data_IF_066420227879
#
_entry.id   IF_066420227879
#
_cell.length_a   1.000
_cell.length_b   1.000
_cell.length_c   1.000
_cell.angle_alpha   90.00
_cell.angle_beta   90.00
_cell.angle_gamma   90.00
#
_symmetry.space_group_name_H-M   'P 1'
#
loop_
_entity.id
_entity.type
_entity.pdbx_description
1 polymer ?
#
# COMPACT_ATOMS: atom_id res chain seq x y z
N UNK A 1 15.27 -18.06 33.92
CA UNK A 1 14.53 -19.21 33.82
C UNK A 1 14.07 -18.58 31.89
N UNK A 2 14.11 -17.48 31.55
CA UNK A 2 13.54 -17.72 29.88
C UNK A 2 14.54 -17.31 29.00
N UNK A 3 16.20 -17.33 29.49
CA UNK A 3 17.60 -17.48 28.72
C UNK A 3 17.66 -18.86 28.01
N UNK A 4 17.37 -19.82 29.10
CA UNK A 4 17.34 -21.08 28.74
C UNK A 4 16.02 -21.55 28.05
N UNK A 5 15.02 -21.69 27.92
CA UNK A 5 13.87 -21.93 27.04
C UNK A 5 14.08 -21.79 25.68
N UNK A 6 14.71 -19.94 25.34
CA UNK A 6 15.24 -19.91 23.79
C UNK A 6 15.95 -20.64 23.23
N UNK A 7 17.27 -21.03 24.15
CA UNK A 7 18.48 -21.64 23.40
C UNK A 7 17.88 -23.07 23.09
N UNK A 8 17.04 -23.65 23.88
CA UNK A 8 16.90 -25.22 23.61
C UNK A 8 15.90 -25.07 22.03
N UNK A 9 14.80 -23.50 22.08
CA UNK A 9 13.96 -23.76 20.71
C UNK A 9 15.11 -23.76 19.40
N UNK A 10 15.96 -22.89 20.34
CA UNK A 10 16.93 -22.50 18.60
C UNK A 10 17.69 -23.42 18.20
N UNK A 11 18.42 -24.35 19.09
CA UNK A 11 19.02 -25.64 18.92
C UNK A 11 18.27 -26.45 17.97
N UNK A 12 16.90 -26.58 18.49
CA UNK A 12 15.60 -27.44 17.93
C UNK A 12 15.11 -26.74 16.11
N UNK A 13 15.33 -25.60 16.45
CA UNK A 13 14.87 -25.65 15.28
C UNK A 13 15.51 -24.92 14.10
N UNK A 14 16.69 -24.59 14.49
CA UNK A 14 17.76 -24.81 13.39
C UNK A 14 18.22 -25.97 12.54
N UNK A 15 18.34 -26.78 12.68
CA UNK A 15 18.04 -28.04 12.05
C UNK A 15 17.81 -28.18 11.39
N UNK A 16 15.97 -27.98 11.99
CA UNK A 16 14.48 -28.77 11.01
C UNK A 16 14.50 -27.47 10.02
N UNK A 17 14.89 -26.13 10.22
CA UNK A 17 14.56 -25.14 9.10
C UNK A 17 15.33 -25.70 7.77
N UNK A 18 16.41 -25.85 7.41
CA UNK A 18 17.31 -26.52 6.25
C UNK A 18 16.72 -27.69 5.61
N UNK A 19 15.66 -28.48 6.50
CA UNK A 19 14.94 -29.07 6.24
C UNK A 19 13.46 -29.32 5.28
N UNK A 20 12.67 -27.89 6.36
CA UNK A 20 11.89 -27.60 5.80
C UNK A 20 11.88 -26.55 4.49
N UNK A 21 12.91 -25.99 4.26
CA UNK A 21 13.19 -25.11 2.70
C UNK A 21 13.53 -26.44 1.68
N UNK A 22 14.22 -27.47 2.13
CA UNK A 22 14.10 -28.25 0.92
C UNK A 22 12.81 -29.30 0.53
N UNK A 23 12.01 -29.78 2.08
CA UNK A 23 11.05 -30.27 1.69
C UNK A 23 9.71 -30.12 1.16
N UNK A 24 9.60 -28.33 1.41
CA UNK A 24 8.51 -27.81 1.14
C UNK A 24 9.01 -26.64 -0.52
N UNK A 25 10.27 -26.99 -0.85
CA UNK A 25 10.74 -26.40 -2.65
C UNK A 25 9.52 -27.21 -3.26
N UNK A 26 8.77 -26.89 -4.48
CA UNK A 26 8.08 -27.45 -4.97
C UNK A 26 9.11 -26.57 -6.67
N UNK A 27 9.59 -27.60 -7.54
CA UNK A 27 10.30 -27.18 -8.70
C UNK A 27 9.67 -26.31 -9.92
N UNK A 28 10.26 -25.84 -10.44
CA UNK A 28 9.70 -24.92 -11.39
C UNK A 28 9.07 -26.13 -12.79
N UNK A 29 9.28 -26.99 -12.55
CA UNK A 29 8.36 -28.13 -13.58
C UNK A 29 7.18 -28.53 -13.43
N UNK A 30 6.75 -27.88 -12.03
CA UNK A 30 5.10 -28.36 -11.57
C UNK A 30 4.18 -26.93 -12.03
N UNK A 31 4.90 -25.67 -12.19
CA UNK A 31 4.22 -24.47 -12.59
C UNK A 31 3.91 -24.85 -14.34
N UNK A 32 3.49 -25.74 -15.07
CA UNK A 32 3.78 -25.59 -16.51
C UNK A 32 1.96 -25.66 -16.91
N UNK A 33 1.49 -25.51 -17.71
CA UNK A 33 0.36 -25.28 -18.16
C UNK A 33 -1.13 -24.51 -17.76
N UNK A 34 -1.64 -25.11 -17.03
CA UNK A 34 -2.87 -24.29 -16.30
C UNK A 34 -2.57 -23.57 -15.06
N UNK A 35 -1.44 -23.77 -14.95
CA UNK A 35 -1.19 -23.32 -13.07
C UNK A 35 -0.09 -21.80 -13.70
N UNK A 36 -1.21 -21.21 -12.72
CA UNK A 36 -0.67 -19.48 -12.74
C UNK A 36 -0.30 -19.10 -11.91
N UNK A 37 1.34 -19.04 -11.43
CA UNK A 37 1.69 -18.71 -10.42
C UNK A 37 1.55 -17.04 -10.26
N UNK A 38 1.54 -16.69 -8.95
CA UNK A 38 1.13 -15.51 -8.45
C UNK A 38 -0.01 -14.75 -9.80
N UNK A 39 -1.12 -15.73 -9.52
CA UNK A 39 -2.42 -15.32 -10.56
C UNK A 39 -1.83 -14.52 -11.92
N UNK A 40 -0.72 -14.96 -12.38
CA UNK A 40 -0.56 -14.62 -13.77
C UNK A 40 -0.56 -15.60 -15.16
N UNK A 41 -0.64 -14.82 -16.37
CA UNK A 41 -0.54 -15.72 -17.55
C UNK A 41 0.82 -15.57 -18.08
N UNK A 42 0.86 -16.40 -18.93
CA UNK A 42 1.78 -16.99 -19.75
C UNK A 42 2.50 -15.20 -20.53
N UNK A 43 1.48 -14.18 -20.79
CA UNK A 43 2.08 -13.82 -21.44
C UNK A 43 1.98 -11.85 -19.96
N UNK A 44 1.87 -12.37 -18.99
CA UNK A 44 2.59 -11.66 -17.70
C UNK A 44 1.01 -10.58 -17.24
N UNK A 45 0.12 -11.05 -17.99
CA UNK A 45 -1.27 -10.42 -17.62
C UNK A 45 -1.92 -11.15 -16.22
N UNK A 46 -2.37 -10.40 -15.48
CA UNK A 46 -3.56 -10.96 -14.44
C UNK A 46 -4.39 -12.43 -14.72
N UNK A 47 -5.02 -12.93 -13.82
CA UNK A 47 -6.12 -13.36 -14.49
C UNK A 47 -7.41 -13.19 -13.65
N UNK A 48 -8.23 -12.98 -15.23
CA UNK A 48 -9.68 -12.19 -14.95
C UNK A 48 -10.36 -13.40 -13.89
N UNK A 49 -10.27 -12.99 -12.47
CA UNK A 49 -10.87 -13.49 -11.53
C UNK A 49 -12.34 -12.94 -10.91
N UNK A 50 -12.84 -11.83 -11.59
CA UNK A 50 -13.89 -10.95 -11.13
C UNK A 50 -14.19 -9.66 -12.38
N UNK A 51 -15.32 -9.09 -11.79
CA UNK A 51 -15.28 -7.78 -12.42
C UNK A 51 -15.73 -6.50 -11.23
N UNK A 52 -15.82 -5.68 -11.40
CA UNK A 52 -15.66 -4.63 -10.78
C UNK A 52 -16.23 -2.93 -11.31
N UNK A 53 -17.12 -2.41 -10.73
CA UNK A 53 -17.66 -0.82 -11.17
C UNK A 53 -16.78 0.04 -9.97
N UNK A 54 -15.73 -0.10 -9.45
CA UNK A 54 -15.11 0.78 -8.24
C UNK A 54 -14.06 1.48 -9.00
N UNK A 55 -13.06 0.74 -9.77
CA UNK A 55 -12.35 1.35 -10.27
C UNK A 55 -11.10 0.61 -11.03
N UNK A 56 -11.28 1.38 -12.53
CA UNK A 56 -10.48 0.62 -13.36
C UNK A 56 -8.87 1.01 -13.68
N UNK A 57 -8.21 0.17 -13.87
CA UNK A 57 -6.56 0.61 -14.38
C UNK A 57 -5.92 0.28 -15.99
N UNK A 58 -5.88 1.29 -16.58
CA UNK A 58 -5.69 1.08 -18.25
C UNK A 58 -4.30 1.12 -18.71
N UNK A 59 -3.96 0.22 -19.80
CA UNK A 59 -2.51 0.79 -19.59
C UNK A 59 -2.39 0.21 -21.28
N UNK A 60 -2.95 -0.29 -21.57
CA UNK A 60 -3.19 -1.10 -23.27
C UNK A 60 -4.55 -1.08 -23.34
N UNK A 61 -4.83 -1.03 -24.88
CA UNK A 61 -6.24 -1.74 -25.85
C UNK A 61 -5.68 -2.45 -26.30
N UNK A 62 -7.24 -3.64 -26.74
CA UNK A 62 -6.87 -4.92 -27.20
C UNK A 62 -7.13 -4.43 -28.55
N UNK A 63 -6.19 -4.83 -29.58
CA UNK A 63 -7.11 -4.93 -31.20
C UNK A 63 -6.15 -5.55 -31.84
N UNK A 64 -7.38 -6.37 -32.29
CA UNK A 64 -7.31 -7.65 -33.30
C UNK A 64 -6.94 -9.12 -32.10
N UNK A 65 -6.79 -9.21 -31.05
CA UNK A 65 -6.15 -9.74 -29.78
C UNK A 65 -5.29 -9.54 -29.31
N UNK A 66 -4.23 -8.70 -30.05
CA UNK A 66 -2.87 -8.30 -29.64
C UNK A 66 -2.94 -6.70 -28.75
N UNK A 67 -1.91 -6.55 -27.33
CA UNK A 67 -2.07 -5.19 -26.31
C UNK A 67 -1.08 -4.32 -27.13
N UNK A 68 -1.48 -3.31 -27.51
CA UNK A 68 -1.34 -2.37 -27.94
C UNK A 68 -1.21 -1.16 -26.80
N UNK A 69 0.16 -0.70 -26.35
CA UNK A 69 0.28 -0.14 -25.11
C UNK A 69 -0.16 1.45 -25.69
N UNK A 70 -1.12 2.28 -24.36
CA UNK A 70 -1.78 3.25 -24.36
C UNK A 70 -0.92 4.04 -23.10
N UNK A 71 -0.67 5.41 -22.96
CA UNK A 71 -0.82 6.36 -21.73
C UNK A 71 -1.74 5.55 -20.71
N UNK A 72 -1.37 5.32 -19.68
CA UNK A 72 -2.30 4.91 -18.33
C UNK A 72 -2.98 6.06 -17.93
N UNK A 73 -4.74 5.16 -17.51
CA UNK A 73 -5.28 6.13 -17.18
C UNK A 73 -6.13 5.27 -16.00
N UNK A 74 -6.54 6.14 -14.92
CA UNK A 74 -7.26 5.20 -13.78
C UNK A 74 -8.26 6.15 -13.39
N UNK A 75 -9.07 4.94 -13.36
CA UNK A 75 -11.07 5.55 -13.19
C UNK A 75 -10.82 5.74 -11.76
N UNK A 76 -11.87 6.04 -10.91
CA UNK A 76 -12.82 5.83 -9.99
C UNK A 76 -14.40 6.26 -10.51
N UNK A 77 -15.07 4.76 -10.48
CA UNK A 77 -16.46 4.82 -10.69
C UNK A 77 -17.41 5.32 -12.13
N UNK A 78 -15.68 5.31 -13.15
CA UNK A 78 -16.01 5.45 -14.45
C UNK A 78 -15.23 7.17 -14.83
N UNK A 79 -15.28 7.76 -13.87
CA UNK A 79 -14.75 9.56 -13.67
C UNK A 79 -12.89 9.33 -13.71
N UNK A 80 -12.32 9.64 -14.57
CA UNK A 80 -10.81 9.96 -14.63
C UNK A 80 -10.42 10.29 -13.56
N UNK A 81 -9.35 9.98 -12.70
CA UNK A 81 -8.68 10.14 -11.63
C UNK A 81 -7.84 11.85 -12.24
N UNK A 82 -7.33 12.28 -13.25
CA UNK A 82 -6.77 13.57 -13.50
C UNK A 82 -8.11 14.22 -14.03
N UNK A 83 -8.99 14.19 -14.00
CA UNK A 83 -10.08 15.12 -14.20
C UNK A 83 -10.56 15.85 -12.33
N UNK A 84 -10.58 14.89 -11.97
CA UNK A 84 -10.38 14.91 -10.24
C UNK A 84 -10.15 15.59 -9.58
N UNK A 85 -8.69 15.42 -10.03
CA UNK A 85 -7.36 16.32 -9.32
C UNK A 85 -7.43 17.66 -9.80
N UNK A 86 -7.46 17.71 -11.18
CA UNK A 86 -7.62 19.09 -11.89
C UNK A 86 -8.75 20.06 -11.53
N UNK A 87 -10.02 19.59 -11.70
CA UNK A 87 -10.95 19.89 -10.77
C UNK A 87 -10.85 20.62 -9.33
N UNK A 88 -10.09 19.62 -8.32
CA UNK A 88 -9.86 20.39 -7.07
C UNK A 88 -8.69 21.45 -6.97
N UNK A 89 -7.80 21.28 -8.11
CA UNK A 89 -6.93 22.25 -7.91
C UNK A 89 -7.63 23.54 -8.77
N UNK A 90 -8.21 23.52 -9.71
CA UNK A 90 -8.33 24.65 -10.51
C UNK A 90 -9.72 25.77 -9.30
N UNK A 91 -10.23 24.91 -8.69
CA UNK A 91 -11.30 25.32 -7.64
C UNK A 91 -10.74 25.79 -6.26
N UNK A 92 -9.54 25.55 -6.29
CA UNK A 92 -8.57 25.75 -4.83
C UNK A 92 -9.43 24.70 -3.69
N UNK A 93 -10.02 23.97 -4.01
CA UNK A 93 -10.75 23.12 -2.71
C UNK A 93 -9.90 21.09 -2.62
N UNK A 94 -10.34 20.80 -1.24
CA UNK A 94 -9.54 19.91 -1.10
C UNK A 94 -10.59 18.59 -1.50
N UNK A 95 -9.93 17.50 -2.00
CA UNK A 95 -11.17 16.44 -3.42
C UNK A 95 -11.11 14.86 -2.31
N UNK A 96 -10.21 14.70 -1.23
CA UNK A 96 -10.37 13.63 -0.71
C UNK A 96 -11.41 12.96 -0.28
N UNK A 97 -12.71 13.90 0.69
CA UNK A 97 -13.83 13.42 0.93
C UNK A 97 -14.93 13.12 0.10
N UNK A 98 -14.59 13.97 -1.70
CA UNK A 98 -15.47 13.76 -2.61
C UNK A 98 -14.99 12.48 -2.91
N UNK A 99 -13.25 12.19 -3.34
CA UNK A 99 -13.30 10.82 -3.97
C UNK A 99 -13.85 9.60 -2.73
N UNK A 100 -13.65 9.63 -1.88
CA UNK A 100 -14.73 8.71 -0.84
C UNK A 100 -15.79 8.62 -0.73
N UNK A 101 -16.58 9.60 -0.75
CA UNK A 101 -17.97 9.31 -1.43
C UNK A 101 -18.02 8.79 -2.62
N UNK A 102 -17.80 9.34 -3.61
CA UNK A 102 -17.91 8.56 -5.02
C UNK A 102 -17.52 7.09 -5.22
N UNK A 103 -16.61 6.74 -4.07
CA UNK A 103 -16.28 5.75 -4.23
C UNK A 103 -17.21 4.59 -3.19
N UNK A 104 -17.64 4.88 -2.63
CA UNK A 104 -18.65 4.51 -1.44
C UNK A 104 -20.08 4.43 -2.28
N UNK A 105 -20.44 5.82 -2.63
CA UNK A 105 -21.92 5.94 -3.22
C UNK A 105 -22.14 5.48 -4.46
N UNK A 106 -20.96 5.44 -5.52
CA UNK A 106 -20.91 5.42 -6.71
C UNK A 106 -21.01 6.62 -7.39
N UNK A 107 -21.39 7.94 -7.48
CA UNK A 107 -21.64 8.76 -7.93
C UNK A 107 -21.33 9.95 -7.23
N UNK A 108 -21.17 11.19 -8.09
CA UNK A 108 -20.51 12.27 -7.49
C UNK A 108 -21.63 12.92 -6.53
N UNK A 109 -20.90 13.61 -5.85
CA UNK A 109 -22.02 14.50 -4.38
C UNK A 109 -22.45 15.61 -4.87
N UNK A 110 -23.72 16.22 -4.90
CA UNK A 110 -24.37 17.36 -4.89
C UNK A 110 -23.22 18.16 -3.87
N UNK A 111 -23.50 19.79 -3.73
CA UNK A 111 -22.62 20.75 -2.79
C UNK A 111 -23.16 20.28 -1.50
N UNK A 112 -24.79 19.91 -1.35
CA UNK A 112 -25.49 20.10 -0.32
C UNK A 112 -24.81 18.24 0.32
N UNK A 113 -25.04 16.94 -0.38
CA UNK A 113 -24.59 15.89 -0.22
C UNK A 113 -22.93 15.48 0.42
N UNK A 114 -22.40 16.54 -0.09
CA UNK A 114 -20.50 16.51 -0.04
C UNK A 114 -20.86 17.26 1.53
N UNK A 115 -21.17 18.50 1.57
CA UNK A 115 -21.42 19.14 3.02
C UNK A 115 -22.12 18.49 4.75
N UNK A 116 -22.48 17.44 3.93
CA UNK A 116 -23.41 16.25 4.67
C UNK A 116 -22.20 15.20 5.47
N UNK A 117 -21.60 14.63 4.21
CA UNK A 117 -20.95 13.91 4.47
C UNK A 117 -19.56 14.28 5.33
N UNK A 118 -18.81 15.38 4.74
CA UNK A 118 -17.71 15.99 4.83
C UNK A 118 -18.03 15.88 7.12
N UNK A 119 -19.40 16.77 7.20
CA UNK A 119 -19.93 16.64 9.12
C UNK A 119 -20.29 15.53 9.56
N UNK A 120 -20.71 14.23 8.40
CA UNK A 120 -20.32 13.05 9.63
C UNK A 120 -18.69 12.26 9.53
N UNK A 121 -18.05 12.54 8.39
CA UNK A 121 -16.51 12.05 8.42
C UNK A 121 -15.79 12.61 9.72
N UNK A 122 -16.31 14.41 9.62
CA UNK A 122 -15.43 15.01 11.10
C UNK A 122 -15.83 14.32 12.34
N UNK A 123 -17.15 13.49 12.26
CA UNK A 123 -17.66 13.02 13.83
C UNK A 123 -16.77 11.70 13.83
N UNK A 124 -16.96 10.82 12.74
CA UNK A 124 -15.64 9.87 12.57
C UNK A 124 -14.61 9.71 12.65
N UNK A 125 -13.43 10.70 12.51
CA UNK A 125 -12.48 10.76 13.04
C UNK A 125 -11.82 10.87 14.58
N UNK A 126 -12.78 11.44 15.26
CA UNK A 126 -12.66 11.07 17.14
C UNK A 126 -12.76 9.74 17.29
N UNK A 127 -11.22 9.23 17.30
CA UNK A 127 -10.75 7.51 18.39
C UNK A 127 -12.28 7.19 19.40
N UNK A 128 -12.76 5.86 20.10
CA UNK A 128 -13.34 5.92 20.75
C UNK A 128 -12.60 6.34 22.25
N UNK A 129 -13.58 6.46 23.18
CA UNK A 129 -12.87 6.83 24.42
C UNK A 129 -12.12 6.07 25.32
N UNK A 130 -10.61 6.18 25.09
CA UNK A 130 -9.61 5.71 26.35
C UNK A 130 -9.03 4.37 25.23
N UNK A 131 -9.26 4.88 23.56
CA UNK A 131 -8.78 3.86 22.69
C UNK A 131 -6.96 4.19 22.23
N UNK A 132 -6.81 5.20 22.41
CA UNK A 132 -5.70 5.56 22.28
C UNK A 132 -4.72 5.31 24.00
N UNK A 133 -5.09 5.23 24.85
CA UNK A 133 -4.65 4.83 26.08
C UNK A 133 -4.44 3.73 26.33
N UNK A 134 -5.66 2.83 26.02
CA UNK A 134 -5.60 1.57 26.47
C UNK A 134 -5.29 0.63 25.18
N UNK A 135 -5.16 0.89 23.99
CA UNK A 135 -4.75 -0.12 22.86
C UNK A 135 -3.53 0.34 22.30
N UNK A 136 -3.30 1.59 22.21
CA UNK A 136 -2.06 2.36 21.11
C UNK A 136 -1.18 1.99 22.13
N UNK A 137 -1.13 3.04 22.88
CA UNK A 137 -0.19 3.24 24.59
C UNK A 137 0.01 1.97 25.25
N UNK A 138 -0.49 1.11 25.28
CA UNK A 138 -0.50 0.03 25.99
C UNK A 138 0.67 -0.74 25.75
N UNK A 139 0.29 -1.34 24.30
CA UNK A 139 0.97 -2.49 23.61
C UNK A 139 1.61 -1.93 22.12
N UNK A 140 2.81 -0.46 22.38
CA UNK A 140 2.89 0.19 21.24
C UNK A 140 4.22 -0.54 20.45
N UNK A 141 3.81 -0.72 19.11
CA UNK A 141 5.03 -1.34 18.09
C UNK A 141 5.41 -0.33 17.43
N UNK A 142 6.84 -0.97 17.20
CA UNK A 142 7.99 -0.61 16.49
C UNK A 142 7.44 -0.41 15.29
N UNK A 143 6.31 -0.82 14.32
CA UNK A 143 5.73 -1.47 12.89
C UNK A 143 4.62 -0.33 13.10
N UNK A 144 4.44 0.40 12.61
CA UNK A 144 3.83 1.11 12.52
C UNK A 144 2.61 0.70 11.55
N UNK A 145 2.64 -0.33 11.01
CA UNK A 145 1.30 -1.15 10.02
C UNK A 145 0.83 -2.08 10.79
N UNK A 146 1.97 -2.75 11.83
CA UNK A 146 1.41 -3.70 12.92
C UNK A 146 0.33 -3.07 13.72
N UNK A 147 0.85 -1.70 13.95
CA UNK A 147 -0.02 -1.04 15.08
C UNK A 147 -1.15 -0.63 14.58
N UNK A 148 -1.36 -0.22 12.78
CA UNK A 148 -2.80 -0.35 12.47
C UNK A 148 -3.73 -1.43 12.41
N UNK A 149 -2.85 -2.56 12.13
CA UNK A 149 -3.85 -3.71 11.72
C UNK A 149 -4.22 -4.18 13.20
N UNK A 150 -3.81 -3.92 14.25
CA UNK A 150 -4.04 -4.21 15.56
C UNK A 150 -5.11 -3.41 16.36
N UNK A 151 -4.82 -2.37 15.55
CA UNK A 151 -6.08 -1.19 16.45
C UNK A 151 -7.48 -1.27 15.17
N UNK A 152 -7.15 -1.79 13.93
CA UNK A 152 -8.49 -2.00 13.04
C UNK A 152 -9.11 -3.31 13.58
N UNK A 153 -8.39 -4.36 14.00
CA UNK A 153 -8.97 -5.04 14.95
C UNK A 153 -9.67 -5.17 16.11
N UNK A 154 -9.22 -4.14 17.09
CA UNK A 154 -9.10 -3.69 18.22
C UNK A 154 -10.72 -2.63 18.30
N UNK A 155 -11.16 -2.17 16.83
CA UNK A 155 -11.92 -1.20 17.04
C UNK A 155 -13.98 -2.46 16.81
N UNK A 156 -13.33 -3.75 16.71
CA UNK A 156 -14.50 -4.59 16.68
C UNK A 156 -15.25 -4.47 17.78
N UNK A 157 -14.62 -4.11 18.48
CA UNK A 157 -15.08 -4.09 20.64
C UNK A 157 -15.64 -3.16 20.76
N UNK A 158 -15.31 -2.11 20.18
CA UNK A 158 -16.24 -0.93 19.98
C UNK A 158 -17.14 -0.63 19.24
N UNK A 159 -17.74 -1.40 18.23
CA UNK A 159 -18.82 -1.73 17.66
C UNK A 159 -19.73 -2.48 18.22
N UNK A 160 -21.35 -1.89 18.32
CA UNK A 160 -22.29 -2.44 18.82
C UNK A 160 -22.67 -3.76 17.93
N UNK A 161 -22.48 -3.71 16.64
CA UNK A 161 -23.29 -4.76 15.91
C UNK A 161 -22.16 -4.86 14.89
N UNK A 162 -20.67 -5.64 15.12
CA UNK A 162 -19.62 -6.28 14.26
C UNK A 162 -19.85 -6.54 13.40
N UNK A 163 -20.63 -7.83 13.41
CA UNK A 163 -20.83 -8.71 12.44
C UNK A 163 -22.23 -8.41 11.80
N UNK A 164 -22.67 -7.57 11.73
CA UNK A 164 -23.89 -7.03 11.11
C UNK A 164 -23.29 -7.01 9.35
N UNK A 165 -23.26 -7.66 8.40
CA UNK A 165 -22.40 -7.35 6.98
C UNK A 165 -23.89 -6.59 6.50
N UNK A 166 -25.09 -5.84 6.76
CA UNK A 166 -25.75 -5.49 6.08
C UNK A 166 -25.48 -4.08 5.25
N UNK A 167 -25.85 -3.90 4.37
CA UNK A 167 -25.13 -2.43 3.35
C UNK A 167 -25.38 -1.03 4.33
N UNK A 168 -26.46 -1.38 5.40
CA UNK A 168 -26.80 -0.08 6.19
C UNK A 168 -25.35 0.41 6.92
N UNK A 169 -25.31 -0.88 8.01
CA UNK A 169 -23.95 -1.53 8.59
C UNK A 169 -22.68 -0.81 8.28
N UNK A 170 -22.46 -2.21 7.31
CA UNK A 170 -21.40 -1.98 6.22
C UNK A 170 -21.17 0.00 5.98
N UNK A 171 -21.87 0.50 5.47
CA UNK A 171 -21.78 2.08 5.01
C UNK A 171 -21.48 2.83 6.45
N UNK A 172 -22.39 2.22 7.68
CA UNK A 172 -21.72 3.18 8.72
C UNK A 172 -20.23 2.77 9.11
N UNK A 173 -19.79 1.35 9.31
CA UNK A 173 -18.42 0.76 9.45
C UNK A 173 -17.41 1.69 8.98
N UNK A 174 -17.42 1.47 7.25
CA UNK A 174 -16.35 2.57 6.13
C UNK A 174 -16.46 3.30 6.39
N UNK A 175 -17.76 4.37 7.00
CA UNK A 175 -17.12 6.30 7.03
C UNK A 175 -16.32 6.08 8.38
N UNK A 176 -16.27 5.20 9.57
CA UNK A 176 -16.21 5.36 11.17
C UNK A 176 -14.25 5.06 10.28
N UNK A 177 -14.22 4.15 9.57
CA UNK A 177 -12.77 3.63 9.59
C UNK A 177 -11.82 4.49 8.48
N UNK A 178 -13.15 5.01 7.59
CA UNK A 178 -11.94 5.84 7.14
C UNK A 178 -11.86 7.36 7.44
N UNK A 179 -12.28 7.87 8.04
CA UNK A 179 -12.56 9.06 9.22
C UNK A 179 -11.52 8.73 10.44
N UNK A 180 -11.61 8.17 11.17
CA UNK A 180 -10.53 7.44 12.01
C UNK A 180 -9.36 7.02 11.31
N UNK A 181 -8.84 6.49 10.31
CA UNK A 181 -7.57 5.56 10.36
C UNK A 181 -6.39 6.55 10.41
N UNK A 182 -6.78 8.37 9.59
CA UNK A 182 -5.64 9.13 10.27
C UNK A 182 -5.31 9.19 11.55
N UNK A 183 -6.21 9.53 12.16
CA UNK A 183 -5.80 9.63 13.99
C UNK A 183 -5.58 8.33 14.60
N UNK A 184 -5.43 7.20 14.10
CA UNK A 184 -4.99 6.07 14.62
C UNK A 184 -3.47 5.73 14.18
N UNK A 185 -3.21 6.56 12.93
CA UNK A 185 -1.71 6.75 12.45
C UNK A 185 -1.29 7.60 13.29
N UNK A 186 -1.41 8.97 13.28
CA UNK A 186 -0.90 10.27 13.70
C UNK A 186 -0.96 9.45 15.09
N UNK A 187 -1.38 9.15 16.33
CA UNK A 187 -1.46 9.12 17.51
C UNK A 187 -0.12 7.57 17.99
N UNK A 188 -0.41 6.73 16.87
CA UNK A 188 0.43 5.54 16.72
C UNK A 188 1.96 6.42 16.56
N UNK A 189 2.36 6.81 15.64
CA UNK A 189 2.83 7.68 15.31
C UNK A 189 3.92 8.10 16.83
N UNK A 190 3.01 9.28 17.12
CA UNK A 190 3.36 10.20 18.35
C UNK A 190 3.76 8.57 19.89
N UNK A 191 3.01 8.01 20.17
CA UNK A 191 3.67 6.77 20.89
C UNK A 191 4.40 5.78 20.44
N UNK A 192 5.03 5.79 19.03
CA UNK A 192 6.44 5.38 18.41
C UNK A 192 7.73 5.82 19.14
N UNK A 193 6.92 7.33 18.34
CA UNK A 193 8.55 8.26 19.22
C UNK A 193 8.30 8.25 20.74
N UNK A 194 7.32 8.77 21.47
CA UNK A 194 7.93 8.32 22.94
C UNK A 194 8.85 7.06 23.47
N UNK A 195 8.10 5.94 23.38
CA UNK A 195 8.43 4.63 23.72
C UNK A 195 9.77 4.43 23.20
N UNK A 196 10.16 4.66 21.86
CA UNK A 196 11.26 4.14 20.59
C UNK A 196 12.53 4.58 20.90
N UNK A 197 11.96 6.12 21.33
CA UNK A 197 13.12 7.61 20.93
C UNK A 197 12.96 8.31 21.48
N UNK A 198 12.59 8.37 22.97
CA UNK A 198 12.51 9.30 24.00
C UNK A 198 12.20 10.34 23.76
N UNK A 199 11.10 10.65 22.82
CA UNK A 199 10.51 11.85 22.26
C UNK A 199 9.37 12.45 23.35
N UNK A 200 8.92 13.62 23.76
CA UNK A 200 8.13 14.16 24.05
C UNK A 200 6.19 13.23 23.47
N UNK A 201 5.65 12.88 24.35
CA UNK A 201 4.42 12.55 23.41
C UNK A 201 3.38 13.74 23.38
N UNK A 202 2.90 13.95 22.32
CA UNK A 202 2.28 14.94 21.86
C UNK A 202 0.92 13.91 20.75
N UNK A 203 -0.14 14.35 21.43
CA UNK A 203 -1.07 13.44 21.26
C UNK A 203 -2.29 14.98 20.38
N UNK A 204 -3.16 15.01 19.54
CA UNK A 204 -3.14 16.09 19.01
C UNK A 204 -4.89 15.56 18.55
N UNK A 205 -5.87 16.36 18.94
CA UNK A 205 -7.01 15.39 18.25
C UNK A 205 -7.59 16.39 17.49
N UNK A 206 -8.47 15.70 16.36
CA UNK A 206 -8.79 15.99 15.16
C UNK A 206 -9.52 17.28 15.22
N UNK A 207 -9.64 18.27 14.46
CA UNK A 207 -10.48 19.89 14.56
C UNK A 207 -11.78 19.24 13.25
N UNK A 208 -13.05 19.84 13.90
CA UNK A 208 -14.32 19.04 12.68
C UNK A 208 -14.03 20.02 11.40
N UNK A 209 -13.68 21.38 11.26
CA UNK A 209 -13.63 22.00 10.33
C UNK A 209 -12.89 22.22 9.27
N UNK A 210 -11.87 21.01 9.59
CA UNK A 210 -10.58 21.22 8.75
C UNK A 210 -10.73 19.39 7.93
N UNK A 211 -9.98 19.56 6.44
CA UNK A 211 -10.18 18.67 6.11
C UNK A 211 -9.58 17.30 6.42
N UNK A 212 -9.37 15.89 5.94
CA UNK A 212 -8.55 14.45 5.91
C UNK A 212 -7.25 15.29 6.11
N UNK A 213 -6.74 15.57 4.89
CA UNK A 213 -5.26 16.18 4.79
C UNK A 213 -4.66 17.08 6.09
N UNK A 214 -5.49 18.10 6.16
CA UNK A 214 -4.97 18.80 7.25
C UNK A 214 -5.05 18.51 8.47
N UNK A 215 -6.06 18.24 8.66
CA UNK A 215 -6.17 17.34 10.01
C UNK A 215 -4.85 16.22 10.40
N UNK A 216 -4.37 15.73 9.23
CA UNK A 216 -3.36 14.68 9.39
C UNK A 216 -2.09 15.38 9.35
N UNK A 217 -1.92 16.62 9.30
CA UNK A 217 -0.67 17.17 8.93
C UNK A 217 -0.14 17.95 10.42
N UNK A 218 -1.71 18.49 11.09
CA UNK A 218 -1.77 18.91 12.23
C UNK A 218 -1.56 18.07 13.48
N UNK A 219 -1.93 16.95 13.16
CA UNK A 219 -2.16 15.80 14.03
C UNK A 219 -0.71 15.01 14.02
N UNK A 220 0.50 14.56 13.13
CA UNK A 220 1.60 14.51 12.84
C UNK A 220 2.51 15.17 13.65
N UNK A 221 2.42 16.19 13.89
CA UNK A 221 3.74 17.52 14.02
C UNK A 221 3.62 18.06 15.59
N UNK A 222 4.39 18.01 16.20
CA UNK A 222 4.20 18.18 17.28
C UNK A 222 3.70 19.82 17.95
N UNK A 223 3.94 20.88 16.87
CA UNK A 223 3.57 22.00 17.26
C UNK A 223 2.34 22.67 16.00
N UNK A 224 1.77 21.29 15.49
CA UNK A 224 0.49 21.54 15.10
C UNK A 224 0.32 22.45 13.21
N UNK A 225 1.91 23.03 13.38
CA UNK A 225 1.81 23.47 12.01
C UNK A 225 2.04 23.44 10.66
N UNK A 226 1.19 23.82 9.94
CA UNK A 226 1.20 23.50 8.08
C UNK A 226 0.70 24.58 7.81
N UNK A 227 1.25 24.62 5.95
CA UNK A 227 0.84 25.65 4.97
C UNK A 227 -0.77 24.41 4.26
N UNK A 228 -1.32 25.98 3.78
CA UNK A 228 -2.61 25.49 3.27
C UNK A 228 -1.73 24.28 1.35
N UNK A 229 -0.91 24.79 1.20
CA UNK A 229 0.03 24.41 0.10
C UNK A 229 0.42 22.87 0.12
N UNK A 230 1.23 22.29 1.53
CA UNK A 230 0.98 21.43 1.94
C UNK A 230 -0.21 20.53 2.21
N UNK A 231 -1.29 21.19 2.70
CA UNK A 231 -2.62 20.55 3.03
C UNK A 231 -3.24 19.71 1.59
N UNK A 232 -2.97 20.79 0.70
CA UNK A 232 -3.16 20.54 -0.47
C UNK A 232 -2.48 19.52 -1.34
N UNK A 233 -1.06 19.40 -1.37
CA UNK A 233 -0.42 18.60 -1.74
C UNK A 233 -0.75 16.98 -1.56
N UNK A 234 -0.87 17.08 0.23
CA UNK A 234 -1.23 15.58 0.89
C UNK A 234 -2.57 15.19 0.59
N UNK A 235 -3.51 16.15 0.17
CA UNK A 235 -4.97 15.72 -0.24
C UNK A 235 -4.76 15.35 -1.32
N UNK A 236 -4.19 15.21 -2.39
CA UNK A 236 -3.78 15.25 -4.08
C UNK A 236 -3.30 13.54 -3.53
N UNK A 237 -2.05 13.32 -2.96
CA UNK A 237 -1.85 12.25 -2.53
C UNK A 237 -2.61 11.33 -2.02
N UNK A 238 -3.59 11.59 -1.25
CA UNK A 238 -4.89 10.69 -0.71
C UNK A 238 -5.81 10.49 -1.42
N UNK A 239 -6.42 11.54 -2.65
CA UNK A 239 -6.81 11.08 -3.70
C UNK A 239 -6.34 10.18 -4.67
N UNK A 240 -4.82 10.47 -4.92
CA UNK A 240 -4.48 9.29 -5.88
C UNK A 240 -3.99 7.94 -5.36
N UNK A 241 -4.09 7.64 -4.07
CA UNK A 241 -4.25 6.37 -3.41
C UNK A 241 -4.78 5.58 -3.30
N UNK A 242 -6.40 6.78 -2.79
CA UNK A 242 -7.91 5.58 -2.59
C UNK A 242 -8.14 4.42 -2.85
N UNK A 243 -7.64 4.33 -4.76
CA UNK A 243 -7.90 3.10 -5.31
C UNK A 243 -7.50 2.81 -6.74
N UNK A 244 -7.07 1.43 -6.78
CA UNK A 244 -6.02 0.92 -7.89
C UNK A 244 -6.66 -0.06 -8.61
N UNK A 245 -7.84 -0.48 -8.12
CA UNK A 245 -8.30 -1.89 -9.12
C UNK A 245 -8.48 -3.11 -8.33
N UNK A 246 -9.42 -3.94 -8.67
CA UNK A 246 -9.82 -4.87 -7.60
C UNK A 246 -8.90 -5.97 -7.86
N UNK A 247 -7.73 -6.06 -8.76
CA UNK A 247 -6.37 -7.07 -8.35
C UNK A 247 -5.34 -6.42 -8.20
N UNK A 248 -5.63 -5.20 -7.09
CA UNK A 248 -4.11 -5.10 -6.36
C UNK A 248 -4.19 -6.11 -5.01
N UNK A 249 -3.23 -6.52 -4.55
CA UNK A 249 -2.92 -7.55 -3.23
C UNK A 249 -3.79 -7.43 -2.21
N UNK A 250 -3.83 -5.34 -1.65
CA UNK A 250 -4.42 -5.59 -0.39
C UNK A 250 -5.58 -5.75 -0.86
N UNK A 251 -6.68 -5.12 -1.80
CA UNK A 251 -7.86 -5.17 -2.42
C UNK A 251 -8.63 -6.99 -2.32
N UNK A 252 -7.73 -7.73 -3.34
CA UNK A 252 -7.96 -8.76 -3.52
C UNK A 252 -8.06 -9.58 -2.05
N UNK A 253 -7.02 -9.15 -1.00
CA UNK A 253 -7.38 -9.87 0.02
C UNK A 253 -8.25 -9.46 0.90
N UNK A 254 -9.04 -7.86 0.60
CA UNK A 254 -10.17 -7.66 1.42
C UNK A 254 -11.50 -8.40 0.93
N UNK A 255 -11.66 -8.60 -0.68
CA UNK A 255 -12.55 -9.33 -1.17
C UNK A 255 -12.66 -10.63 -1.00
N UNK A 256 -11.37 -11.46 -1.26
CA UNK A 256 -11.66 -12.97 -0.69
C UNK A 256 -11.95 -13.00 0.70
N UNK A 257 -11.30 -11.98 1.92
CA UNK A 257 -11.85 -12.35 3.13
C UNK A 257 -13.61 -11.70 3.14
N UNK A 258 -13.84 -11.16 2.48
CA UNK A 258 -15.16 -10.59 2.48
C UNK A 258 -16.32 -11.62 1.80
N UNK A 259 -16.03 -12.09 1.07
CA UNK A 259 -16.12 -13.99 0.05
C UNK A 259 -16.73 -14.51 1.16
N UNK A 260 -16.16 -15.04 2.48
CA UNK A 260 -16.53 -15.62 3.16
C UNK A 260 -17.34 -15.43 4.54
N UNK A 261 -18.17 -14.42 4.23
CA UNK A 261 -19.04 -13.58 4.91
C UNK A 261 -18.14 -12.90 6.16
N UNK A 262 -17.40 -12.58 6.34
CA UNK A 262 -16.46 -12.07 7.70
C UNK A 262 -16.68 -10.40 8.13
N UNK A 263 -16.62 -10.34 9.49
CA UNK A 263 -16.67 -8.97 9.49
C UNK A 263 -15.93 -7.71 9.45
N UNK A 264 -16.15 -6.55 8.73
CA UNK A 264 -15.43 -5.47 8.32
C UNK A 264 -13.73 -5.28 9.14
N UNK A 265 -13.35 -5.37 10.48
CA UNK A 265 -12.55 -4.88 10.81
C UNK A 265 -11.41 -6.42 10.41
N UNK A 266 -12.03 -7.78 10.57
CA UNK A 266 -11.21 -8.48 10.03
C UNK A 266 -10.98 -8.56 7.89
N UNK A 267 -12.02 -8.14 7.79
CA UNK A 267 -11.45 -7.88 6.45
C UNK A 267 -10.15 -7.00 6.10
N UNK A 268 -11.05 -5.93 6.60
CA UNK A 268 -9.78 -4.46 6.49
C UNK A 268 -8.20 -4.49 7.32
N UNK A 269 -8.46 -5.43 8.25
CA UNK A 269 -7.35 -5.93 8.80
C UNK A 269 -5.99 -6.98 7.80
N UNK A 270 -7.15 -7.51 7.00
CA UNK A 270 -6.32 -8.18 6.07
C UNK A 270 -5.34 -7.51 5.63
N UNK A 271 -6.20 -6.31 4.74
CA UNK A 271 -5.85 -6.08 3.66
C UNK A 271 -4.64 -4.87 4.42
N UNK A 272 -4.63 -4.50 5.23
CA UNK A 272 -3.60 -3.55 5.77
C UNK A 272 -2.39 -5.01 6.09
N UNK A 273 -2.60 -5.64 6.70
CA UNK A 273 -1.42 -6.57 6.84
C UNK A 273 -0.92 -7.29 5.33
N UNK A 274 -1.87 -7.06 4.15
CA UNK A 274 -1.28 -7.42 2.56
C UNK A 274 -0.68 -5.81 2.30
N UNK A 275 -0.59 -4.84 2.38
CA UNK A 275 -0.20 -3.90 2.10
C UNK A 275 0.92 -3.44 2.88
N UNK A 276 1.39 -4.11 4.09
CA UNK A 276 2.37 -4.39 4.98
C UNK A 276 3.84 -4.97 4.25
N UNK A 277 2.98 -5.62 3.20
CA UNK A 277 4.49 -7.01 2.83
C UNK A 277 5.18 -5.66 1.77
N UNK A 278 6.33 -5.93 1.53
CA UNK A 278 7.71 -5.15 1.08
C UNK A 278 7.40 -5.22 -0.82
N UNK A 279 6.94 -5.98 -0.53
CA UNK A 279 6.72 -6.55 -1.97
C UNK A 279 5.34 -5.68 -2.62
N UNK A 280 4.81 -5.32 -1.76
CA UNK A 280 3.19 -4.25 -1.95
C UNK A 280 3.26 -2.49 -1.63
N UNK A 281 2.89 -1.96 -0.55
CA UNK A 281 3.49 -1.12 0.16
C UNK A 281 4.17 -0.62 0.81
N UNK A 282 5.64 -1.18 0.66
CA UNK A 282 6.87 -0.91 0.93
C UNK A 282 7.45 -0.33 0.24
N UNK A 283 7.05 -0.24 -1.23
CA UNK A 283 7.53 -0.01 -2.09
C UNK A 283 8.40 1.52 -2.16
N UNK A 284 7.31 2.59 -1.76
CA UNK A 284 7.96 4.16 -2.23
C UNK A 284 9.18 3.78 -0.62
N UNK A 285 9.44 3.43 0.53
CA UNK A 285 10.35 3.02 1.14
C UNK A 285 11.36 2.41 0.46
N UNK A 286 11.54 1.38 -0.38
CA UNK A 286 12.63 1.33 -0.69
C UNK A 286 12.90 2.26 -2.06
N UNK A 287 12.29 2.81 -2.33
CA UNK A 287 12.83 3.45 -3.91
C UNK A 287 13.94 4.74 -3.11
N UNK A 288 13.20 5.40 -1.33
CA UNK A 288 13.71 6.63 -0.82
C UNK A 288 15.38 5.98 -0.51
N UNK A 289 15.13 4.18 0.47
CA UNK A 289 16.65 4.18 0.32
C UNK A 289 17.49 3.55 -1.05
N UNK A 290 17.07 3.26 -1.98
CA UNK A 290 17.75 3.58 -2.99
C UNK A 290 18.40 4.62 -3.69
N UNK A 291 17.07 5.51 -3.58
CA UNK A 291 17.81 7.24 -3.63
C UNK A 291 18.93 8.00 -2.91
N UNK A 292 18.43 7.57 -1.34
CA UNK A 292 19.76 7.75 -0.61
C UNK A 292 21.12 6.92 -0.87
N UNK A 293 21.30 5.57 -1.16
CA UNK A 293 22.71 5.57 -2.15
C UNK A 293 23.16 6.11 -2.79
N UNK A 294 22.24 6.54 -4.16
CA UNK A 294 22.26 7.31 -5.45
C UNK A 294 22.61 8.56 -4.65
N UNK A 295 22.26 9.38 -4.13
CA UNK A 295 22.83 10.47 -3.52
C UNK A 295 24.24 10.72 -2.88
N UNK A 296 24.19 9.67 -2.02
CA UNK A 296 25.64 9.66 -1.69
C UNK A 296 26.70 9.55 -2.60
N UNK A 297 26.52 8.56 -3.91
CA UNK A 297 27.18 7.85 -4.42
C UNK A 297 27.99 8.45 -5.83
N UNK A 298 26.82 9.80 -6.30
CA UNK A 298 27.07 10.44 -7.78
C UNK A 298 27.06 11.67 -7.53
N UNK A 299 27.62 12.41 -8.74
CA UNK A 299 27.46 13.58 -9.33
C UNK A 299 26.19 13.94 -10.14
N UNK A 300 25.00 14.29 -9.31
CA UNK A 300 23.66 14.73 -9.78
C UNK A 300 23.62 15.69 -11.03
N UNK A 301 24.86 16.28 -10.93
CA UNK A 301 24.68 17.37 -12.06
C UNK A 301 25.59 16.11 -13.46
N UNK A 302 25.96 15.31 -13.22
CA UNK A 302 26.73 14.23 -14.41
C UNK A 302 26.12 12.72 -14.81
N UNK A 303 25.33 12.76 -15.81
CA UNK A 303 24.57 12.02 -16.08
C UNK A 303 25.34 10.48 -16.39
N UNK A 304 26.70 10.68 -16.67
CA UNK A 304 27.18 9.25 -16.56
C UNK A 304 27.38 8.81 -15.43
N UNK A 305 28.20 9.70 -14.36
CA UNK A 305 28.16 8.79 -13.27
C UNK A 305 26.47 8.22 -12.12
N UNK A 306 25.81 9.39 -12.72
CA UNK A 306 24.24 8.56 -12.28
C UNK A 306 23.98 6.76 -13.17
N UNK A 307 24.33 7.58 -14.17
CA UNK A 307 24.20 5.93 -15.65
C UNK A 307 25.10 4.70 -14.82
N UNK A 308 26.40 5.02 -14.49
CA UNK A 308 27.30 3.93 -13.78
C UNK A 308 26.88 3.55 -12.80
N UNK A 309 26.38 4.20 -11.91
CA UNK A 309 26.11 3.82 -10.59
C UNK A 309 24.68 2.79 -10.78
N UNK A 310 23.68 3.25 -11.28
CA UNK A 310 22.15 2.61 -11.61
C UNK A 310 22.93 1.25 -12.52
N UNK A 311 24.55 0.96 -13.04
CA UNK A 311 24.57 -0.34 -13.53
C UNK A 311 25.15 -1.00 -12.51
N UNK A 312 25.45 -0.53 -11.60
CA UNK A 312 26.52 -1.45 -10.46
C UNK A 312 25.24 -1.31 -9.57
N UNK A 313 24.07 -0.82 -8.99
CA UNK A 313 22.80 -1.34 -8.35
C UNK A 313 22.23 -2.51 -9.05
N UNK A 314 22.09 -2.25 -10.53
CA UNK A 314 21.60 -3.36 -11.15
C UNK A 314 22.51 -4.80 -11.39
N UNK A 315 23.55 -4.88 -11.49
CA UNK A 315 24.62 -5.73 -11.09
C UNK A 315 24.59 -6.30 -9.70
N UNK A 316 24.17 -5.92 -8.71
CA UNK A 316 24.23 -6.27 -7.24
C UNK A 316 25.22 -5.79 -6.72
N UNK A 317 26.32 -4.82 -7.09
CA UNK A 317 27.61 -4.23 -6.88
C UNK A 317 27.28 -3.47 -5.65
N UNK A 318 26.32 -2.85 -5.62
CA UNK A 318 25.62 -1.20 -5.18
C UNK A 318 24.31 -1.69 -4.13
N UNK A 319 24.29 -0.73 -3.01
CA UNK A 319 22.77 -0.83 -2.41
C UNK A 319 22.38 -1.81 -1.77
N UNK A 320 21.37 -1.85 -2.05
CA UNK A 320 21.08 -3.22 -1.30
C UNK A 320 21.31 -5.09 -1.89
N UNK A 321 21.84 -4.35 -2.95
CA UNK A 321 22.57 -5.99 -3.72
C UNK A 321 21.23 -6.40 -4.37
N UNK A 322 20.04 -6.34 -4.32
CA UNK A 322 18.66 -6.67 -4.71
C UNK A 322 18.65 -6.69 -6.69
N UNK A 323 19.60 -5.96 -7.33
CA UNK A 323 19.27 -6.07 -8.52
C UNK A 323 18.36 -5.45 -9.25
N UNK A 324 17.81 -4.46 -8.23
CA UNK A 324 16.15 -3.93 -8.69
C UNK A 324 16.48 -1.97 -8.70
N UNK A 325 15.62 -1.45 -9.64
CA UNK A 325 15.72 0.24 -9.83
C UNK A 325 14.66 0.05 -8.82
N UNK A 326 14.21 0.42 -7.96
CA UNK A 326 12.90 0.55 -6.83
C UNK A 326 11.92 1.30 -7.97
N UNK A 327 11.07 1.83 -7.86
CA UNK A 327 10.32 2.71 -8.37
C UNK A 327 9.90 2.74 -9.97
N UNK A 328 10.44 2.05 -10.30
CA UNK A 328 10.79 1.48 -12.54
C UNK A 328 10.07 0.71 -12.52
N UNK A 329 9.19 0.62 -13.63
CA UNK A 329 8.24 -0.70 -14.05
C UNK A 329 6.74 -0.58 -13.00
N UNK A 330 5.53 -1.10 -14.06
CA UNK A 330 4.59 -1.77 -13.30
C UNK A 330 3.87 -2.63 -14.03
N UNK A 331 2.46 -3.59 -13.10
CA UNK A 331 2.18 -4.48 -13.73
C UNK A 331 0.97 -4.37 -14.85
N UNK A 332 0.83 -3.07 -14.78
CA UNK A 332 -0.77 -2.51 -15.63
C UNK A 332 -0.01 -1.90 -16.40
N UNK A 333 0.71 -0.65 -16.27
CA UNK A 333 1.10 0.67 -17.05
C UNK A 333 2.21 0.44 -17.63
N UNK A 334 2.33 0.67 -18.87
CA UNK A 334 3.68 0.33 -19.56
C UNK A 334 4.24 1.92 -20.10
N UNK A 335 3.13 2.99 -20.86
CA UNK A 335 3.77 4.14 -21.40
C UNK A 335 3.89 5.21 -19.94
N UNK A 336 2.95 5.35 -19.35
CA UNK A 336 2.62 6.10 -17.98
C UNK A 336 1.99 5.45 -17.28
N UNK A 337 2.40 6.13 -15.56
CA UNK A 337 1.64 5.49 -14.60
C UNK A 337 0.72 7.03 -14.55
N UNK A 338 -0.61 7.44 -14.53
CA UNK A 338 -1.13 8.81 -14.53
C UNK A 338 -0.72 9.61 -13.06
N UNK A 339 -0.68 8.44 -11.71
CA UNK A 339 -0.40 9.27 -10.76
C UNK A 339 0.97 9.58 -10.26
N UNK A 340 1.63 8.73 -11.26
CA UNK A 340 3.21 9.21 -11.22
C UNK A 340 3.41 10.86 -11.87
N UNK A 341 2.87 10.90 -12.93
CA UNK A 341 2.68 11.96 -13.63
C UNK A 341 2.05 13.28 -12.75
N UNK A 342 0.82 13.08 -12.13
CA UNK A 342 0.45 13.69 -11.37
C UNK A 342 1.19 14.72 -10.27
N UNK A 343 2.22 13.50 -9.95
CA UNK A 343 3.23 14.08 -8.31
C UNK A 343 4.00 14.78 -9.40
N UNK A 344 5.06 14.65 -10.66
CA UNK A 344 5.94 15.24 -11.18
C UNK A 344 5.32 16.52 -11.35
N UNK A 345 4.20 16.94 -11.38
CA UNK A 345 3.37 18.01 -12.54
C UNK A 345 3.51 18.96 -10.99
N UNK A 346 2.53 18.24 -10.00
CA UNK A 346 2.48 18.88 -8.52
C UNK A 346 3.59 19.15 -7.84
N UNK A 347 4.45 18.44 -7.89
CA UNK A 347 5.47 18.37 -6.52
C UNK A 347 6.50 19.17 -6.61
N UNK A 348 7.03 19.47 -8.10
CA UNK A 348 7.81 20.18 -8.60
C UNK A 348 7.92 21.81 -7.77
N UNK A 349 7.08 22.82 -7.68
CA UNK A 349 7.01 23.64 -7.38
C UNK A 349 7.36 23.62 -5.18
N UNK A 350 6.42 22.39 -4.58
CA UNK A 350 6.78 22.52 -3.72
C UNK A 350 8.39 21.78 -3.53
N UNK A 351 8.80 21.28 -4.30
CA UNK A 351 10.43 20.44 -4.22
C UNK A 351 11.00 21.91 -3.92
N UNK A 352 10.82 23.25 -5.11
CA UNK A 352 11.48 24.64 -5.16
C UNK A 352 11.25 25.26 -3.75
N UNK A 353 10.27 25.62 -3.81
CA UNK A 353 9.94 25.91 -1.91
C UNK A 353 10.79 25.49 -0.89
N UNK A 354 10.53 23.92 -0.65
CA UNK A 354 11.31 23.54 0.51
C UNK A 354 12.74 23.38 0.31
N UNK A 355 13.69 23.67 -0.90
CA UNK A 355 14.82 23.03 -0.80
C UNK A 355 15.22 21.73 -1.23
N UNK A 356 13.97 21.12 -1.61
CA UNK A 356 14.48 19.62 -2.24
C UNK A 356 14.52 19.78 -4.03
N UNK A 357 14.65 20.96 -4.88
CA UNK A 357 14.78 21.14 -6.15
C UNK A 357 16.23 20.07 -7.34
N UNK A 358 17.23 19.85 -6.54
CA UNK A 358 18.32 19.20 -6.63
C UNK A 358 17.90 17.69 -6.33
N UNK A 359 17.15 17.50 -5.33
CA UNK A 359 16.34 16.09 -5.12
C UNK A 359 15.58 15.84 -6.05
N UNK A 360 14.82 16.34 -6.67
CA UNK A 360 13.92 16.39 -7.40
C UNK A 360 14.09 15.71 -9.30
N UNK A 361 15.38 16.75 -9.36
CA UNK A 361 15.74 16.80 -10.64
C UNK A 361 16.53 15.40 -10.48
N UNK A 362 17.41 14.59 -9.58
CA UNK A 362 18.34 13.19 -9.66
C UNK A 362 16.93 12.63 -9.86
N UNK A 363 16.25 12.82 -9.02
CA UNK A 363 15.21 11.07 -9.34
C UNK A 363 14.35 11.34 -10.53
N UNK A 364 14.17 12.67 -11.63
CA UNK A 364 13.93 12.56 -12.96
C UNK A 364 14.88 12.36 -13.51
N UNK A 365 16.17 12.52 -13.28
CA UNK A 365 17.27 11.53 -14.01
C UNK A 365 17.20 10.52 -13.55
N UNK A 366 17.32 9.86 -12.73
CA UNK A 366 16.78 8.51 -12.69
C UNK A 366 16.10 7.64 -13.04
N UNK A 367 14.89 8.11 -13.31
CA UNK A 367 14.15 7.54 -14.22
C UNK A 367 14.40 7.75 -15.81
N UNK A 368 14.78 8.79 -16.00
CA UNK A 368 15.18 8.92 -17.41
C UNK A 368 16.29 7.89 -17.72
N UNK A 369 17.45 7.60 -16.73
CA UNK A 369 18.47 6.96 -16.97
C UNK A 369 17.97 5.03 -17.16
N UNK A 370 17.85 5.03 -15.90
CA UNK A 370 16.85 4.08 -15.68
C UNK A 370 16.28 3.29 -15.98
N UNK A 371 15.42 3.66 -17.13
CA UNK A 371 14.24 3.02 -18.10
C UNK A 371 14.73 2.23 -19.29
N UNK A 372 15.78 3.14 -19.74
CA UNK A 372 16.65 2.12 -20.92
C UNK A 372 17.62 1.05 -20.32
N UNK A 373 18.53 1.54 -19.10
CA UNK A 373 19.02 0.02 -18.79
C UNK A 373 18.13 -1.16 -18.38
N UNK A 374 16.64 -0.99 -17.96
CA UNK A 374 16.00 -1.98 -17.55
C UNK A 374 16.00 -2.45 -18.99
N UNK A 375 15.17 -1.67 -20.04
CA UNK A 375 14.60 -2.14 -20.94
C UNK A 375 16.05 -3.32 -22.06
N UNK A 376 17.19 -2.58 -21.67
CA UNK A 376 18.18 -3.41 -22.35
C UNK A 376 18.22 -4.64 -21.89
N UNK A 377 18.33 -5.20 -20.46
CA UNK A 377 18.65 -6.12 -19.42
C UNK A 377 17.42 -7.07 -20.04
N UNK A 378 16.11 -6.51 -20.13
CA UNK A 378 15.23 -7.72 -20.67
C UNK A 378 14.98 -8.00 -22.05
N UNK A 379 15.19 -7.23 -23.05
CA UNK A 379 15.70 -7.85 -24.51
C UNK A 379 14.24 -7.90 -24.82
N UNK A 380 13.36 -7.06 -24.41
CA UNK A 380 12.20 -7.06 -24.84
C UNK A 380 11.78 -5.64 -24.99
N UNK A 381 11.01 -5.50 -26.12
CA UNK A 381 10.39 -4.13 -26.63
C UNK A 381 9.41 -3.49 -25.64
N UNK A 382 8.98 -3.92 -24.98
CA UNK A 382 7.81 -3.36 -23.95
C UNK A 382 7.94 -2.02 -23.20
N UNK A 383 7.31 -1.38 -23.42
CA UNK A 383 7.67 0.06 -23.20
C UNK A 383 7.26 0.27 -21.25
N UNK A 384 8.31 0.93 -20.92
CA UNK A 384 8.27 0.80 -19.16
C UNK A 384 8.00 2.20 -18.77
N UNK A 385 7.83 2.64 -17.44
CA UNK A 385 7.27 3.96 -17.05
C UNK A 385 7.75 4.02 -14.99
N UNK A 386 7.82 4.93 -14.99
CA UNK A 386 8.05 5.05 -13.07
C UNK A 386 6.46 4.94 -12.62
N UNK A 387 6.34 4.06 -11.88
CA UNK A 387 5.32 4.29 -10.72
C UNK A 387 4.97 5.34 -9.81
N UNK A 388 4.13 5.45 -9.50
CA UNK A 388 3.76 6.43 -8.55
C UNK A 388 4.57 6.56 -7.12
N UNK A 389 5.25 5.47 -6.56
CA UNK A 389 6.12 5.21 -5.62
C UNK A 389 7.85 5.46 -5.68
N UNK A 390 7.49 5.95 -7.08
CA UNK A 390 8.88 6.88 -7.89
C UNK A 390 9.57 8.10 -7.34
N UNK A 391 8.38 9.10 -6.84
CA UNK A 391 7.62 10.58 -6.84
C UNK A 391 7.37 10.38 -5.08
N UNK A 392 6.19 9.38 -4.71
CA UNK A 392 5.34 9.43 -3.24
C UNK A 392 6.72 9.79 -2.51
N UNK A 393 7.61 9.35 -2.05
CA UNK A 393 8.33 8.88 -1.15
C UNK A 393 9.26 10.30 -1.20
N UNK A 394 9.57 11.01 -1.40
CA UNK A 394 10.03 12.12 -1.85
C UNK A 394 8.89 13.18 -1.36
N UNK A 395 7.81 13.33 -1.94
CA UNK A 395 6.26 14.29 -2.11
C UNK A 395 6.79 14.13 -0.11
N UNK A 396 6.38 13.35 0.47
CA UNK A 396 6.06 12.77 1.44
C UNK A 396 7.74 13.58 2.50
N UNK A 397 8.73 13.20 1.63
CA UNK A 397 9.95 13.90 2.73
C UNK A 397 9.63 15.66 3.03
N UNK A 398 9.32 16.06 1.49
CA UNK A 398 9.08 17.32 1.37
C UNK A 398 7.97 17.94 2.50
N UNK A 399 6.85 17.04 2.82
CA UNK A 399 5.97 17.51 3.90
C UNK A 399 6.17 17.32 5.46
N UNK A 400 7.76 16.53 5.42
CA UNK A 400 8.19 16.45 6.57
C UNK A 400 7.38 15.35 7.76
N UNK A 401 7.36 14.28 6.38
CA UNK A 401 6.43 13.22 7.10
C UNK A 401 7.29 11.96 7.09
N UNK A 402 7.65 11.27 8.06
CA UNK A 402 8.64 10.21 8.42
C UNK A 402 8.20 8.91 7.33
N UNK A 403 9.19 8.65 7.54
CA UNK A 403 9.49 7.49 6.08
C UNK A 403 8.48 6.28 6.82
N UNK A 404 8.51 5.78 8.17
CA UNK A 404 7.61 4.74 9.05
C UNK A 404 6.30 5.16 8.94
N UNK A 405 5.75 6.41 8.26
CA UNK A 405 4.34 7.17 7.93
C UNK A 405 4.50 6.56 6.64
N UNK A 406 5.25 6.54 5.82
CA UNK A 406 4.48 6.90 4.44
C UNK A 406 3.33 5.25 4.12
N UNK A 407 3.75 3.83 4.63
CA UNK A 407 3.23 2.92 4.21
C UNK A 407 1.74 3.39 4.77
N UNK A 408 1.32 3.29 6.55
CA UNK A 408 0.19 4.04 7.20
C UNK A 408 -0.44 5.08 6.15
N UNK A 409 0.17 6.07 5.71
CA UNK A 409 -0.41 7.83 5.13
C UNK A 409 -1.80 6.66 3.73
N UNK A 410 -0.51 5.75 2.88
CA UNK A 410 -0.77 5.05 1.66
C UNK A 410 -2.23 4.09 2.19
N UNK A 411 -2.27 3.68 3.75
CA UNK A 411 -3.08 2.50 3.92
C UNK A 411 -4.42 3.61 4.12
N UNK A 412 -4.11 5.25 4.72
CA UNK A 412 -5.19 5.89 5.23
C UNK A 412 -6.08 6.27 3.95
N UNK A 413 -5.25 6.78 3.00
CA UNK A 413 -6.02 7.09 1.88
C UNK A 413 -7.00 5.57 0.82
N UNK A 414 -6.26 4.32 1.25
CA UNK A 414 -6.69 3.15 0.56
C UNK A 414 -7.98 2.42 1.00
N UNK A 415 -7.92 2.94 2.65
CA UNK A 415 -9.30 2.67 3.12
C UNK A 415 -10.54 3.14 2.17
N UNK A 416 -10.75 4.06 1.49
CA UNK A 416 -11.78 4.36 0.84
C UNK A 416 -12.14 3.21 -0.22
N UNK A 417 -11.10 2.77 -1.00
CA UNK A 417 -10.92 1.82 -1.76
C UNK A 417 -11.57 0.41 -1.45
N UNK A 418 -10.98 -0.38 -0.42
CA UNK A 418 -11.19 -0.79 0.38
C UNK A 418 -12.58 -1.81 0.79
N UNK A 419 -13.33 -0.24 1.14
CA UNK A 419 -14.46 -0.15 2.07
C UNK A 419 -15.63 -1.00 0.43
N UNK A 420 -15.10 0.09 -0.54
CA UNK A 420 -15.99 0.21 -1.81
C UNK A 420 -16.13 -1.12 -1.96
N UNK A 421 -14.98 -2.05 -2.44
CA UNK A 421 -14.94 -3.26 -2.64
C UNK A 421 -15.18 -4.13 -2.42
N UNK A 422 -15.14 -4.01 -0.68
CA UNK A 422 -16.21 -4.86 0.30
C UNK A 422 -17.67 -4.75 0.19
N UNK A 423 -18.19 -3.31 -0.56
CA UNK A 423 -19.48 -3.73 -0.16
C UNK A 423 -19.70 -4.18 -1.34
N UNK A 424 -19.41 -4.01 -2.74
CA UNK A 424 -19.57 -4.72 -3.84
C UNK A 424 -19.38 -6.08 -3.97
N UNK A 425 -18.63 -6.77 -3.39
CA UNK A 425 -18.67 -7.80 -2.87
C UNK A 425 -19.62 -8.20 -2.26
N UNK A 426 -19.82 -7.93 -1.13
CA UNK A 426 -21.24 -8.19 -0.64
C UNK A 426 -22.27 -8.20 -1.30
N UNK A 427 -22.89 -7.19 -1.89
CA UNK A 427 -23.86 -7.06 -3.18
C UNK A 427 -24.18 -7.58 -4.26
N UNK A 428 -23.12 -8.37 -5.15
CA UNK A 428 -22.49 -8.87 -6.21
C UNK A 428 -22.73 -10.16 -6.02
N UNK A 429 -21.56 -10.90 -5.11
CA UNK A 429 -21.03 -11.92 -4.83
C UNK A 429 -21.65 -13.28 -3.82
N UNK A 430 -22.03 -14.54 -4.64
CA UNK A 430 -22.74 -14.97 -3.16
C UNK A 430 -21.75 -16.23 -3.14
N UNK A 431 -20.72 -16.75 -3.50
CA UNK A 431 -19.49 -17.81 -3.58
C UNK A 431 -18.30 -17.13 -3.06
N UNK A 432 -17.80 -18.01 -1.84
CA UNK A 432 -16.85 -17.57 -1.26
C UNK A 432 -15.62 -18.18 -2.41
N UNK A 433 -14.12 -17.38 -2.54
CA UNK A 433 -13.41 -17.63 -3.70
C UNK A 433 -12.78 -19.02 -2.87
N UNK A 434 -12.57 -19.43 -3.89
CA UNK A 434 -11.94 -21.19 -3.17
C UNK A 434 -10.61 -21.08 -4.87
N UNK A 435 -9.64 -20.65 -5.06
CA UNK A 435 -8.97 -21.24 -5.82
C UNK A 435 -8.51 -23.07 -6.30
N UNK A 436 -8.51 -23.59 -7.00
CA UNK A 436 -7.90 -24.95 -6.88
C UNK A 436 -6.31 -25.31 -6.90
N UNK A 437 -5.81 -25.85 -5.83
CA UNK A 437 -4.80 -25.99 -6.37
C UNK A 437 -4.36 -27.74 -6.38
N UNK A 438 -3.43 -27.69 -7.20
CA UNK A 438 -2.86 -28.79 -7.86
C UNK A 438 -2.03 -29.86 -7.06
N UNK A 439 -2.15 -30.88 -5.92
CA UNK A 439 -0.91 -31.78 -5.44
C UNK A 439 -0.02 -31.65 -5.92
N UNK A 440 1.10 -32.02 -5.59
CA UNK A 440 2.05 -32.71 -6.20
C UNK A 440 3.25 -33.48 -5.13
N UNK A 441 2.25 -33.66 -4.04
CA UNK A 441 3.45 -34.57 -3.01
C UNK A 441 3.44 -35.95 -3.98
N UNK A 442 3.87 -36.97 -3.30
CA UNK A 442 4.03 -38.05 -3.40
C UNK A 442 3.46 -39.02 -2.11
N UNK A 443 2.14 -39.67 -2.98
CA UNK A 443 1.32 -40.33 -2.01
C UNK A 443 2.22 -41.39 -1.29
N UNK A 444 2.14 -41.44 -0.08
CA UNK A 444 2.68 -42.35 0.95
C UNK A 444 1.71 -43.67 1.46
N UNK A 445 2.14 -44.27 2.56
CA UNK A 445 1.74 -45.12 3.33
C UNK A 445 1.73 -44.74 5.04
N UNK A 446 0.62 -44.47 5.80
CA UNK A 446 1.21 -44.42 7.49
C UNK A 446 1.98 -45.82 7.59
N UNK A 447 3.21 -44.49 8.36
CA UNK A 447 4.28 -45.48 9.16
C UNK A 447 3.85 -45.60 10.85
N UNK A 448 3.46 -46.60 10.98
CA UNK A 448 3.49 -46.52 12.70
C UNK A 448 4.70 -46.00 13.36
N UNK A 449 4.43 -45.24 14.33
CA UNK A 449 5.44 -44.84 15.08
C UNK A 449 7.29 -45.15 15.21
N UNK A 450 6.81 -46.58 15.72
CA UNK A 450 8.18 -47.41 16.13
C UNK A 450 9.06 -48.26 14.71
N UNK A 451 8.39 -47.73 13.55
CA UNK A 451 8.68 -48.14 12.84
C UNK A 451 9.55 -46.84 11.81
N UNK A 452 9.68 -45.41 12.42
CA UNK A 452 9.92 -44.06 11.51
C UNK A 452 11.13 -44.05 12.10
N UNK A 453 12.14 -43.99 11.23
CA UNK A 453 13.30 -43.40 11.54
C UNK A 453 13.60 -41.97 11.61
N UNK A 454 14.58 -41.35 12.81
CA UNK A 454 14.80 -40.13 12.95
C UNK A 454 15.21 -39.19 12.39
N UNK A 455 14.66 -38.27 11.88
CA UNK A 455 15.33 -36.77 10.71
C UNK A 455 16.57 -35.92 11.61
N UNK A 456 16.19 -36.25 13.11
CA UNK A 456 16.78 -35.07 13.51
C UNK A 456 18.86 -35.43 13.32
N UNK A 457 19.33 -34.66 13.63
CA UNK A 457 20.92 -35.36 13.59
C UNK A 457 21.21 -35.67 15.15
N UNK A 458 21.76 -36.56 15.17
CA UNK A 458 22.58 -37.18 16.52
C UNK A 458 22.44 -36.34 17.35
N UNK A 459 22.88 -35.16 17.53
CA UNK A 459 23.09 -34.76 18.43
C UNK A 459 22.19 -33.25 18.76
N UNK A 460 21.20 -33.43 18.55
CA UNK A 460 20.10 -32.47 18.50
C UNK A 460 18.67 -32.43 19.57
#
# INVERSE_FOLDING_TARGET
MAEKDTDILERYTEPLSHRIEKEYAIGEEFYHGEVKKGLRNSDGTGVLVGVTKVGSVQGYLLQDGQRVPTPGRLYYRGIELNDIVEAHRKAGTFGFEEVAYLLLMGYLPTQDELARFNGIMSQARKLPDGFTEGMIMRHPSSNMMNELARSVLSLYSYDPDPDDTSIENLLLQSVKLIGCFPSIVANSYSVKRHYFHSDSLHIHFPVPELSTAENFLRMIRPDTNYTEEEAHLLDMMLMVHAEHGGGNNSTFVCRAMTSSGTDTYSAIAGAVGSLKGPLHGGANAKVMEMFGYIKENVDPHDGGSIRDYLVKLLNKEAGDRSGKLYGLGHAVYTISDPRAELLKKYAQHMAEIKGYAEDFALLQKVEELGIPLLQERRRDATPMCANVDMYSGLVYTMLGIPQDVFTPLFASARIAGWCANRMEELVTCSRIMRPAYRAVSIKGHYIPMEQRKSHLPENA
#
